data_IF_092030128025
#
_entry.id   IF_092030128025
#
_cell.length_a   1.000
_cell.length_b   1.000
_cell.length_c   1.000
_cell.angle_alpha   90.00
_cell.angle_beta   90.00
_cell.angle_gamma   90.00
#
_symmetry.space_group_name_H-M   'P 1'
#
loop_
_entity.id
_entity.type
_entity.pdbx_description
1 polymer ?
#
# COMPACT_ATOMS: atom_id res chain seq x y z
N UNK A 1 -20.45 -13.57 14.08
CA UNK A 1 -20.08 -11.95 13.24
C UNK A 1 -18.33 -12.16 13.20
N UNK A 2 -18.06 -12.60 12.01
CA UNK A 2 -16.72 -13.04 11.75
C UNK A 2 -15.68 -11.24 11.78
N UNK A 3 -14.91 -11.87 12.22
CA UNK A 3 -13.65 -10.49 12.47
C UNK A 3 -13.61 -10.42 13.94
N UNK A 4 -13.89 -10.81 15.28
CA UNK A 4 -14.00 -9.87 16.66
C UNK A 4 -12.61 -9.78 16.95
N UNK A 5 -11.35 -10.33 15.99
CA UNK A 5 -9.81 -9.86 16.00
C UNK A 5 -8.70 -9.66 15.27
N UNK A 6 -9.00 -8.81 14.30
CA UNK A 6 -8.44 -8.52 13.40
C UNK A 6 -6.93 -8.38 14.05
N UNK A 7 -6.05 -8.78 13.64
CA UNK A 7 -4.31 -8.90 13.83
C UNK A 7 -4.20 -7.70 12.98
N UNK A 8 -3.78 -6.23 13.59
CA UNK A 8 -3.34 -4.99 12.96
C UNK A 8 -1.71 -4.78 13.36
N UNK A 9 -1.15 -4.38 13.26
CA UNK A 9 0.20 -4.14 13.37
C UNK A 9 1.27 -5.14 13.95
N UNK A 10 1.19 -6.58 13.12
CA UNK A 10 1.75 -7.90 13.66
C UNK A 10 3.23 -7.62 14.04
N UNK A 11 4.13 -7.95 15.03
CA UNK A 11 5.41 -7.88 15.23
C UNK A 11 5.88 -8.91 14.05
N UNK A 12 7.70 -9.09 13.64
CA UNK A 12 8.19 -8.05 13.53
C UNK A 12 7.58 -6.95 12.90
N UNK A 13 8.18 -5.15 13.30
CA UNK A 13 7.88 -4.62 12.01
C UNK A 13 8.63 -5.15 11.00
N UNK A 14 7.77 -4.67 9.86
CA UNK A 14 8.20 -4.96 8.14
C UNK A 14 8.53 -3.66 7.93
N UNK A 15 9.30 -3.18 6.67
CA UNK A 15 9.73 -2.17 6.17
C UNK A 15 9.57 -1.95 4.49
N UNK A 16 8.71 -1.88 4.19
CA UNK A 16 7.88 -1.43 3.04
C UNK A 16 9.18 -0.98 1.85
N UNK A 17 9.33 -1.80 1.29
CA UNK A 17 9.61 -1.66 0.27
C UNK A 17 9.16 -0.68 -1.04
N UNK A 18 9.77 0.38 -1.79
CA UNK A 18 9.02 0.92 -3.10
C UNK A 18 8.85 -0.12 -4.17
N UNK A 19 7.65 -0.25 -5.27
CA UNK A 19 7.64 -0.88 -6.03
C UNK A 19 8.16 -0.17 -6.91
N UNK A 20 9.36 -0.62 -7.87
CA UNK A 20 10.28 0.12 -8.98
C UNK A 20 9.56 -0.29 -10.41
N UNK A 21 9.11 -1.58 -10.23
CA UNK A 21 8.56 -2.30 -11.27
C UNK A 21 7.32 -1.73 -11.96
N UNK A 22 6.79 -0.88 -13.24
CA UNK A 22 6.31 -0.42 -14.04
C UNK A 22 5.00 -0.80 -14.38
N UNK A 23 5.37 -2.21 -14.22
CA UNK A 23 3.80 -3.35 -14.27
C UNK A 23 3.31 -3.34 -13.26
N UNK A 24 3.67 -3.35 -11.90
CA UNK A 24 3.42 -3.82 -11.06
C UNK A 24 2.50 -2.77 -10.35
N UNK A 25 3.23 -1.49 -10.57
CA UNK A 25 2.95 -0.40 -10.49
C UNK A 25 1.39 0.11 -11.45
N UNK A 26 1.73 -0.54 -12.56
CA UNK A 26 0.27 0.30 -13.21
C UNK A 26 -0.76 -0.63 -12.58
N UNK A 27 -0.83 -2.40 -12.27
CA UNK A 27 -1.85 -2.84 -11.70
C UNK A 27 -1.95 -2.14 -10.65
N UNK A 28 -1.28 -1.51 -9.46
CA UNK A 28 -2.03 -1.29 -8.52
C UNK A 28 -2.23 0.13 -8.44
N UNK A 29 -2.14 1.07 -9.18
CA UNK A 29 -3.00 2.12 -9.78
C UNK A 29 -4.02 2.22 -9.79
N UNK A 30 -4.04 0.98 -11.20
CA UNK A 30 -5.72 0.66 -11.33
C UNK A 30 -6.39 -0.25 -10.45
N UNK A 31 -5.77 -1.06 -9.77
CA UNK A 31 -7.20 -1.77 -8.50
C UNK A 31 -7.02 -1.28 -7.49
N UNK A 32 -6.05 -0.59 -6.92
CA UNK A 32 -5.89 -0.36 -5.65
C UNK A 32 -5.55 1.22 -5.32
N UNK A 33 -6.04 2.15 -6.47
CA UNK A 33 -5.61 3.57 -6.40
C UNK A 33 -5.68 4.23 -4.87
N UNK A 34 -5.22 4.97 -5.00
CA UNK A 34 -4.67 6.09 -3.72
C UNK A 34 -5.52 7.48 -3.81
N UNK A 35 -6.59 7.61 -3.44
CA UNK A 35 -7.65 8.12 -4.02
C UNK A 35 -7.43 10.09 -3.48
N UNK A 36 -6.75 9.85 -2.15
CA UNK A 36 -6.32 10.75 -1.34
C UNK A 36 -5.08 12.03 -1.79
N UNK A 37 -4.46 11.26 -2.75
CA UNK A 37 -2.96 11.67 -3.35
C UNK A 37 -3.25 12.09 -4.89
N UNK A 38 -2.12 12.84 -5.19
CA UNK A 38 -2.27 12.95 -6.92
C UNK A 38 -1.39 12.05 -7.15
N UNK A 39 -1.77 11.07 -8.54
CA UNK A 39 -1.26 10.37 -9.07
C UNK A 39 0.07 10.00 -9.31
N UNK A 40 0.80 11.42 -9.64
CA UNK A 40 2.46 11.38 -9.56
C UNK A 40 3.09 11.33 -8.44
N UNK A 41 2.09 11.90 -7.09
CA UNK A 41 2.83 11.44 -6.11
C UNK A 41 2.80 9.89 -5.25
N UNK A 42 1.63 9.48 -5.88
CA UNK A 42 1.23 7.79 -5.43
C UNK A 42 2.08 6.91 -5.92
N UNK A 43 2.54 7.10 -7.41
CA UNK A 43 3.53 6.57 -7.90
C UNK A 43 5.15 6.25 -7.17
N UNK A 44 5.55 7.55 -6.48
CA UNK A 44 6.44 8.05 -6.35
C UNK A 44 6.87 7.53 -5.09
N UNK A 45 5.74 8.15 -4.53
CA UNK A 45 5.99 7.71 -2.68
C UNK A 45 5.07 6.80 -2.08
N UNK A 46 4.37 6.24 -2.51
CA UNK A 46 3.08 4.84 -2.30
C UNK A 46 2.88 4.94 -1.16
N UNK A 47 2.46 6.11 -0.26
CA UNK A 47 2.39 6.09 1.02
C UNK A 47 1.40 5.30 1.38
N UNK A 48 0.19 5.28 0.92
CA UNK A 48 -0.80 4.62 1.00
C UNK A 48 -0.93 3.19 1.33
N UNK A 49 -0.23 2.47 0.16
CA UNK A 49 -0.13 1.16 0.20
C UNK A 49 1.36 0.91 1.24
N UNK A 50 2.20 1.76 1.49
CA UNK A 50 2.82 0.90 2.66
C UNK A 50 2.17 1.69 3.72
N UNK A 51 1.50 1.73 4.54
CA UNK A 51 0.34 1.86 5.43
C UNK A 51 -0.30 1.06 5.64
N UNK A 52 -1.21 0.50 4.58
CA UNK A 52 -1.42 -0.85 4.78
C UNK A 52 -1.08 -1.76 4.77
N UNK A 53 0.53 -2.14 4.37
CA UNK A 53 1.19 -3.10 4.24
C UNK A 53 1.63 -3.41 6.22
N UNK A 54 2.47 -2.42 6.43
CA UNK A 54 2.84 -2.42 7.70
C UNK A 54 1.66 -2.35 8.77
#
# INVERSE_FOLDING_TARGET
>A
KRGKKMMMSCKPEVNYTLFEDRKMLDVLDKNWIQLKVSKNESLVQQELWKRQYE
#
